data_IF_638617604504
#
_entry.id   IF_638617604504
#
_cell.length_a   1.000
_cell.length_b   1.000
_cell.length_c   1.000
_cell.angle_alpha   90.00
_cell.angle_beta   90.00
_cell.angle_gamma   90.00
#
_symmetry.space_group_name_H-M   'P 1'
#
loop_
_entity.id
_entity.type
_entity.pdbx_description
1 polymer ?
#
# COMPACT_ATOMS: atom_id res chain seq x y z
N UNK A 1 0.55 -67.93 69.71
CA UNK A 1 0.15 -69.34 69.34
C UNK A 1 -0.72 -68.59 68.62
N UNK A 2 -1.70 -69.77 67.32
CA UNK A 2 -2.35 -68.68 66.67
C UNK A 2 -1.87 -67.99 65.05
N UNK A 3 -2.28 -68.26 64.20
CA UNK A 3 -2.27 -69.57 63.25
C UNK A 3 -2.70 -68.81 61.63
N UNK A 4 -2.17 -70.28 61.19
CA UNK A 4 -2.42 -70.07 59.62
C UNK A 4 -3.65 -69.73 58.81
N UNK A 5 -3.38 -68.84 57.49
CA UNK A 5 -3.55 -69.93 56.28
C UNK A 5 -3.52 -69.02 55.04
N UNK A 6 -2.91 -69.02 53.81
CA UNK A 6 -3.37 -69.16 52.36
C UNK A 6 -4.05 -68.54 52.30
N UNK A 7 -4.37 -67.75 50.63
CA UNK A 7 -5.24 -67.96 49.66
C UNK A 7 -4.61 -66.95 48.43
N UNK A 8 -3.98 -67.61 47.14
CA UNK A 8 -3.66 -66.98 46.36
C UNK A 8 -4.73 -66.76 45.49
N UNK A 9 -5.19 -65.61 44.85
CA UNK A 9 -5.96 -65.11 43.81
C UNK A 9 -5.58 -64.25 42.81
N UNK A 10 -5.53 -64.10 41.49
CA UNK A 10 -5.40 -63.20 40.64
C UNK A 10 -5.69 -62.17 40.69
N UNK A 11 -5.58 -60.74 40.36
CA UNK A 11 -6.58 -59.72 40.24
C UNK A 11 -6.05 -58.57 40.18
N UNK A 12 -5.94 -58.52 38.68
CA UNK A 12 -5.77 -56.95 37.70
C UNK A 12 -4.80 -55.74 38.11
N UNK A 13 -3.90 -55.73 37.79
CA UNK A 13 -3.02 -54.93 38.15
C UNK A 13 -3.53 -53.48 37.22
N UNK A 14 -4.56 -52.56 37.91
CA UNK A 14 -4.72 -51.33 37.61
C UNK A 14 -3.48 -50.35 37.87
N UNK A 15 -2.81 -50.05 36.81
CA UNK A 15 -2.12 -48.64 36.92
C UNK A 15 -2.81 -47.90 35.88
N UNK A 16 -4.03 -46.68 36.64
CA UNK A 16 -3.77 -45.88 36.30
C UNK A 16 -2.85 -44.89 35.79
N UNK A 17 -1.67 -44.70 34.66
CA UNK A 17 -1.65 -43.83 33.97
C UNK A 17 -2.09 -42.27 33.75
N UNK A 18 -2.71 -42.19 34.40
CA UNK A 18 -3.26 -40.58 34.20
C UNK A 18 -2.16 -39.74 33.40
N UNK A 19 -2.38 -39.68 31.82
CA UNK A 19 -1.37 -38.60 31.58
C UNK A 19 -2.56 -37.69 31.05
N UNK A 20 -2.63 -36.95 31.60
CA UNK A 20 -3.65 -35.67 31.59
C UNK A 20 -2.05 -34.66 30.96
N UNK A 21 -1.93 -34.52 29.62
CA UNK A 21 -1.39 -33.33 29.06
C UNK A 21 -1.90 -33.46 28.02
N UNK A 22 -2.92 -32.03 28.52
CA UNK A 22 -2.91 -30.77 27.98
C UNK A 22 -3.17 -30.89 26.31
N UNK A 23 -4.33 -30.07 26.23
CA UNK A 23 -5.26 -30.13 25.13
C UNK A 23 -3.83 -28.68 24.62
N UNK A 24 -3.31 -29.57 23.63
CA UNK A 24 -2.82 -28.31 22.13
C UNK A 24 -3.60 -28.44 21.39
N UNK A 25 -4.70 -27.46 21.59
CA UNK A 25 -5.35 -26.90 21.01
C UNK A 25 -4.48 -26.29 19.97
N UNK A 26 -4.63 -26.84 18.33
CA UNK A 26 -3.91 -25.90 17.35
C UNK A 26 -4.29 -24.86 17.42
N UNK A 27 -3.45 -23.77 17.95
CA UNK A 27 -3.81 -22.07 17.28
C UNK A 27 -3.68 -22.08 15.86
N UNK A 28 -4.80 -22.03 15.99
CA UNK A 28 -5.24 -21.57 14.11
C UNK A 28 -4.51 -20.40 14.51
N UNK A 29 -3.33 -19.93 13.97
CA UNK A 29 -2.34 -18.52 14.20
C UNK A 29 -3.54 -17.61 13.26
N UNK A 30 -4.75 -17.42 13.40
CA UNK A 30 -5.29 -16.20 12.60
C UNK A 30 -3.91 -15.26 12.49
N UNK A 31 -3.44 -14.64 11.57
CA UNK A 31 -2.78 -13.91 11.07
C UNK A 31 -3.61 -12.71 11.29
N UNK A 32 -3.46 -12.30 12.29
CA UNK A 32 -4.77 -11.03 12.77
C UNK A 32 -3.61 -9.47 11.98
N UNK A 33 -2.64 -9.52 11.37
CA UNK A 33 -1.86 -8.86 10.36
C UNK A 33 -1.64 -9.50 8.80
N UNK A 34 -1.55 -8.28 8.01
CA UNK A 34 -1.06 -8.72 6.81
C UNK A 34 0.59 -8.84 6.73
N UNK A 35 1.17 -9.29 5.80
CA UNK A 35 2.48 -10.10 5.31
C UNK A 35 2.64 -8.31 5.13
N UNK A 36 4.21 -7.95 5.79
CA UNK A 36 5.08 -7.29 5.67
C UNK A 36 4.76 -7.22 3.98
N UNK A 37 4.76 -5.80 3.27
CA UNK A 37 4.68 -5.55 1.60
C UNK A 37 6.36 -5.90 1.70
N UNK A 38 6.69 -6.18 0.72
CA UNK A 38 8.14 -5.78 0.24
C UNK A 38 8.61 -5.19 -0.68
N UNK A 39 9.93 -4.44 -0.44
CA UNK A 39 10.06 -2.88 -0.82
C UNK A 39 9.55 -3.31 -2.50
N UNK A 40 9.30 -2.18 -3.42
CA UNK A 40 8.40 -2.13 -4.41
C UNK A 40 9.91 -2.11 -5.38
N UNK A 41 9.88 -2.91 -6.62
CA UNK A 41 10.79 -2.56 -7.52
C UNK A 41 11.56 -1.42 -7.97
N UNK A 42 10.33 -0.14 -8.13
CA UNK A 42 10.12 0.68 -8.17
C UNK A 42 9.69 1.80 -6.81
N UNK A 43 10.28 3.04 -6.91
CA UNK A 43 9.56 3.49 -5.75
C UNK A 43 9.74 3.61 -4.47
N UNK A 44 9.14 4.47 -3.55
CA UNK A 44 9.18 4.33 -2.22
C UNK A 44 7.88 4.16 -1.83
N UNK A 45 7.70 2.95 -0.81
CA UNK A 45 5.96 2.76 -0.10
C UNK A 45 6.49 3.93 0.40
N UNK A 46 5.00 4.91 1.30
CA UNK A 46 4.79 5.22 2.62
C UNK A 46 3.22 4.85 2.94
N UNK A 47 3.22 4.47 4.03
CA UNK A 47 2.18 4.17 5.22
C UNK A 47 1.53 5.60 5.18
N UNK A 48 0.28 5.41 4.74
CA UNK A 48 -1.27 6.31 4.89
C UNK A 48 -1.47 6.37 6.05
N UNK A 49 -1.99 5.46 6.72
CA UNK A 49 -2.71 4.85 7.69
C UNK A 49 -2.19 3.73 8.22
N UNK A 50 -2.47 3.67 9.90
CA UNK A 50 -1.76 2.54 10.76
C UNK A 50 -0.52 2.16 10.61
N UNK A 51 -0.08 1.12 10.65
CA UNK A 51 1.57 0.59 11.31
C UNK A 51 2.17 -0.30 10.39
N UNK A 52 1.41 -0.45 9.10
CA UNK A 52 1.96 -0.37 7.85
C UNK A 52 1.73 -2.16 7.66
N UNK A 53 1.15 -3.11 8.78
CA UNK A 53 0.71 -4.29 9.01
C UNK A 53 -0.89 -4.59 9.46
N UNK A 54 -0.99 -3.99 10.31
CA UNK A 54 -2.16 -4.06 11.08
C UNK A 54 -3.52 -4.04 9.71
N UNK A 55 -4.72 -4.76 10.34
CA UNK A 55 -5.83 -4.41 9.49
C UNK A 55 -6.65 -3.22 10.22
N UNK A 56 -6.58 -2.66 8.55
CA UNK A 56 -7.24 -0.95 8.41
C UNK A 56 -5.82 -0.13 8.05
N UNK A 57 -4.54 -0.94 7.78
CA UNK A 57 -3.40 0.21 7.65
C UNK A 57 -3.69 0.23 5.72
N UNK A 58 -3.37 1.22 5.32
CA UNK A 58 -3.49 1.79 4.09
C UNK A 58 -1.98 1.90 3.77
N UNK A 59 -1.52 1.54 2.53
CA UNK A 59 -0.02 2.07 2.36
C UNK A 59 0.04 2.64 0.49
N UNK A 60 0.21 3.36 0.34
CA UNK A 60 0.52 3.87 -0.81
C UNK A 60 1.93 3.48 -1.58
N UNK A 61 1.81 3.71 -2.70
CA UNK A 61 3.18 3.87 -3.75
C UNK A 61 3.68 5.17 -4.03
N UNK A 62 5.00 5.56 -4.12
CA UNK A 62 5.19 6.56 -4.15
C UNK A 62 6.54 6.60 -5.30
N UNK A 63 6.21 7.19 -6.49
CA UNK A 63 6.93 6.75 -7.75
C UNK A 63 7.81 7.59 -8.22
N UNK A 64 9.16 7.36 -8.88
CA UNK A 64 10.16 8.28 -8.46
C UNK A 64 10.07 9.49 -9.73
N UNK A 65 11.10 10.26 -10.44
CA UNK A 65 10.63 11.19 -11.57
C UNK A 65 10.63 10.40 -12.98
N UNK A 66 9.87 10.66 -13.81
CA UNK A 66 9.03 9.96 -14.73
C UNK A 66 8.56 9.03 -14.74
N UNK A 67 7.93 8.55 -13.79
CA UNK A 67 6.90 7.65 -13.35
C UNK A 67 5.18 8.62 -13.01
N UNK A 68 4.53 8.09 -13.52
CA UNK A 68 2.92 8.43 -12.46
C UNK A 68 2.47 7.12 -11.96
N UNK A 69 2.10 7.56 -10.67
CA UNK A 69 1.56 6.41 -9.49
C UNK A 69 0.02 6.01 -10.70
N UNK A 70 -0.05 4.32 -10.71
CA UNK A 70 -1.55 4.12 -11.35
C UNK A 70 -2.20 3.47 -10.62
N UNK A 71 -3.43 3.42 -10.58
CA UNK A 71 -4.30 2.22 -9.20
C UNK A 71 -4.35 2.50 -8.54
N UNK A 72 -5.26 1.72 -7.09
CA UNK A 72 -5.42 2.46 -6.08
C UNK A 72 -4.69 1.52 -4.78
N UNK A 73 -4.70 2.23 -3.62
CA UNK A 73 -4.21 2.70 -2.26
C UNK A 73 -4.28 0.67 -2.08
N UNK A 74 -3.34 0.11 -1.40
CA UNK A 74 -3.01 -1.00 -0.64
C UNK A 74 -3.95 -0.93 0.61
N UNK A 75 -4.76 -1.88 0.63
CA UNK A 75 -5.24 -1.74 2.22
C UNK A 75 -5.44 -3.18 2.70
N UNK A 76 -4.96 -3.03 4.22
CA UNK A 76 -4.91 -4.60 4.47
C UNK A 76 -6.47 -4.65 5.23
N UNK A 77 -7.21 -5.48 4.98
CA UNK A 77 -8.43 -5.72 5.13
C UNK A 77 -8.23 -7.30 5.75
N UNK A 78 -9.28 -7.74 6.97
CA UNK A 78 -9.57 -8.96 7.59
C UNK A 78 -10.56 -9.82 6.19
N UNK A 79 -10.16 -10.83 5.65
CA UNK A 79 -10.73 -11.91 4.74
C UNK A 79 -11.32 -12.94 6.26
N UNK A 80 -12.35 -14.02 5.11
CA UNK A 80 -12.62 -14.65 5.77
C UNK A 80 -11.92 -15.72 6.76
N UNK A 81 -10.57 -16.09 6.46
CA UNK A 81 -9.50 -16.69 7.12
C UNK A 81 -8.73 -16.02 7.37
N UNK A 82 -8.02 -14.94 6.68
CA UNK A 82 -6.86 -14.65 6.19
C UNK A 82 -6.75 -12.85 6.39
N UNK A 83 -5.90 -12.12 6.97
CA UNK A 83 -5.80 -10.80 6.18
C UNK A 83 -5.22 -11.07 4.90
N UNK A 84 -5.81 -10.12 4.22
CA UNK A 84 -5.17 -10.00 2.74
C UNK A 84 -4.44 -8.44 2.29
N UNK A 85 -4.03 -8.12 1.53
CA UNK A 85 -3.75 -6.90 1.07
C UNK A 85 -4.97 -6.82 -0.28
N UNK A 86 -5.78 -5.91 -0.21
CA UNK A 86 -6.76 -5.38 -1.32
C UNK A 86 -6.12 -3.60 -1.92
N UNK A 87 -5.97 -4.44 -3.30
CA UNK A 87 -5.68 -3.22 -4.05
C UNK A 87 -4.60 -3.19 -4.75
N UNK A 88 -4.49 -2.39 -6.08
CA UNK A 88 -3.15 -2.98 -6.52
C UNK A 88 -2.67 -1.24 -7.33
N UNK A 89 -1.77 -0.74 -6.66
CA UNK A 89 -1.04 0.21 -7.12
C UNK A 89 0.26 -0.26 -7.85
N UNK A 90 0.80 0.26 -8.81
CA UNK A 90 2.41 0.32 -9.64
C UNK A 90 2.60 1.94 -10.55
N UNK A 91 3.92 1.88 -10.65
CA UNK A 91 4.55 2.89 -11.32
C UNK A 91 4.86 2.67 -12.67
N UNK A 92 3.79 3.47 -13.00
CA UNK A 92 3.37 3.39 -14.59
C UNK A 92 4.72 4.40 -15.42
N UNK A 93 5.48 4.24 -16.23
CA UNK A 93 6.42 5.23 -17.05
C UNK A 93 5.09 6.57 -17.52
N UNK A 94 5.71 7.66 -16.83
CA UNK A 94 5.28 8.79 -18.02
C UNK A 94 5.52 8.84 -19.59
N UNK A 95 4.38 8.86 -20.13
CA UNK A 95 4.74 8.78 -21.36
C UNK A 95 6.00 10.24 -21.75
N UNK A 96 6.24 10.47 -22.71
CA UNK A 96 6.79 11.43 -23.22
C UNK A 96 5.61 12.68 -23.56
N UNK A 97 4.76 12.39 -24.08
CA UNK A 97 3.65 13.42 -24.49
C UNK A 97 2.78 13.71 -23.31
N UNK A 98 3.02 13.62 -22.12
CA UNK A 98 1.79 14.54 -20.94
C UNK A 98 3.10 15.66 -21.09
N UNK A 99 4.77 15.23 -20.66
CA UNK A 99 5.61 16.13 -20.13
C UNK A 99 5.41 17.18 -21.90
N UNK A 100 5.12 16.75 -23.22
CA UNK A 100 5.15 17.70 -24.20
C UNK A 100 4.21 18.67 -24.41
N UNK A 101 2.91 18.06 -23.71
CA UNK A 101 1.84 19.09 -23.71
C UNK A 101 1.90 20.47 -22.82
N UNK A 102 2.15 20.12 -21.71
CA UNK A 102 2.35 20.98 -20.96
C UNK A 102 3.42 21.93 -21.76
N UNK A 103 4.60 21.36 -21.85
CA UNK A 103 5.75 22.39 -22.73
C UNK A 103 5.28 23.06 -23.68
N UNK A 104 4.29 22.60 -24.80
CA UNK A 104 3.81 22.95 -26.11
C UNK A 104 2.95 24.31 -26.02
N UNK A 105 2.02 23.93 -24.79
CA UNK A 105 0.81 25.08 -24.51
C UNK A 105 1.81 25.76 -23.52
N UNK A 106 2.79 26.30 -23.12
CA UNK A 106 3.41 27.13 -22.39
C UNK A 106 4.41 28.10 -23.59
N UNK A 107 4.64 27.40 -24.80
CA UNK A 107 5.65 27.64 -25.77
C UNK A 107 4.49 28.48 -27.22
N UNK A 108 3.25 27.96 -26.86
CA UNK A 108 2.10 28.86 -27.80
C UNK A 108 1.49 29.85 -26.78
N UNK A 109 1.96 29.89 -25.43
CA UNK A 109 1.29 31.20 -25.29
C UNK A 109 1.73 31.99 -24.97
N UNK A 110 3.29 32.06 -25.12
CA UNK A 110 4.40 33.10 -25.05
C UNK A 110 4.45 33.63 -26.67
N UNK A 111 4.32 32.58 -27.49
CA UNK A 111 4.20 33.02 -29.35
C UNK A 111 2.69 34.39 -29.08
N UNK A 112 1.68 33.49 -28.72
CA UNK A 112 0.39 34.71 -28.83
C UNK A 112 1.31 35.82 -28.51
N UNK A 113 1.29 35.57 -26.73
CA UNK A 113 1.34 36.65 -26.29
C UNK A 113 2.47 37.82 -26.96
N UNK A 114 3.64 37.46 -27.77
CA UNK A 114 4.38 38.09 -28.42
C UNK A 114 3.29 39.03 -29.46
N UNK A 115 2.69 38.14 -30.44
CA UNK A 115 1.97 38.89 -30.98
C UNK A 115 1.19 39.62 -30.57
N UNK A 116 0.54 39.20 -29.64
CA UNK A 116 -0.44 40.65 -29.26
C UNK A 116 -0.23 41.79 -28.62
N UNK A 117 0.80 41.67 -27.73
CA UNK A 117 2.33 42.95 -27.84
C UNK A 117 2.75 43.63 -28.55
N UNK A 118 3.39 42.99 -29.56
CA UNK A 118 3.87 44.09 -31.08
C UNK A 118 2.50 44.51 -31.72
N UNK A 119 1.59 44.13 -31.55
CA UNK A 119 -0.07 44.53 -32.47
C UNK A 119 -0.18 45.86 -31.98
N UNK A 120 0.00 45.44 -30.13
CA UNK A 120 -0.60 46.81 -29.51
C UNK A 120 -0.03 47.76 -29.20
N UNK A 121 1.49 47.23 -29.15
CA UNK A 121 3.14 48.49 -29.20
C UNK A 121 2.89 49.20 -30.50
N UNK A 122 2.41 48.64 -31.53
CA UNK A 122 2.24 49.27 -32.90
C UNK A 122 1.17 50.44 -33.21
N UNK A 123 0.03 50.07 -32.16
CA UNK A 123 -1.26 50.58 -32.43
C UNK A 123 -0.98 51.49 -31.20
N UNK A 124 -0.98 51.60 -30.00
CA UNK A 124 0.07 52.71 -29.20
C UNK A 124 0.60 53.47 -29.63
N UNK A 125 2.06 53.21 -30.01
CA UNK A 125 2.87 54.43 -30.82
C UNK A 125 2.62 55.07 -32.20
N UNK A 126 1.53 54.37 -32.49
CA UNK A 126 0.64 55.32 -33.97
C UNK A 126 -0.20 55.94 -32.85
N UNK A 127 -0.91 56.13 -32.06
CA UNK A 127 -1.90 56.73 -31.47
C UNK A 127 -0.99 57.75 -31.04
N UNK A 128 0.04 57.33 -30.31
CA UNK A 128 0.92 58.64 -29.27
C UNK A 128 1.89 59.42 -30.24
N UNK A 129 2.38 58.95 -31.74
CA UNK A 129 2.57 59.66 -32.54
C UNK A 129 2.20 61.20 -32.86
N UNK A 130 0.32 60.23 -33.11
CA UNK A 130 -0.38 61.32 -33.92
C UNK A 130 -0.85 62.23 -32.45
N UNK A 131 -0.52 62.08 -31.20
CA UNK A 131 -1.31 63.02 -30.31
C UNK A 131 0.08 64.12 -29.60
N UNK A 132 1.03 63.68 -29.98
CA UNK A 132 2.66 64.34 -29.90
C UNK A 132 2.79 65.40 -31.19
N UNK A 133 1.90 65.31 -31.99
CA UNK A 133 2.18 66.26 -33.09
C UNK A 133 1.08 67.39 -33.21
#
# INVERSE_FOLDING_TARGET
>A
MSGATASTADGSRTELKKTDKSRAGKKDHWQLQCSPIPLPALGTQRIIQGNGTNVGSIVSLQCPARHKLVGKDLMCVMGSNSTQWVGQTYCQPLSFYEDYGFRVAVLSSIISSGIILLLSVAFITCCLLNCIK
#
